data_IF_901212308010
#
_entry.id   IF_901212308010
#
_cell.length_a   1.000
_cell.length_b   1.000
_cell.length_c   1.000
_cell.angle_alpha   90.00
_cell.angle_beta   90.00
_cell.angle_gamma   90.00
#
_symmetry.space_group_name_H-M   'P 1'
#
loop_
_entity.id
_entity.type
_entity.pdbx_description
1 polymer ?
#
# COMPACT_ATOMS: atom_id res chain seq x y z
N UNK A 1 -21.38 0.39 5.25
CA UNK A 1 -21.02 -0.34 3.99
C UNK A 1 -20.00 0.67 3.60
N UNK A 2 -19.67 1.89 3.83
CA UNK A 2 -18.06 3.10 3.12
C UNK A 2 -17.40 2.55 4.10
N UNK A 3 -16.70 2.07 5.20
CA UNK A 3 -15.90 1.26 5.60
C UNK A 3 -15.14 0.44 4.58
N UNK A 4 -16.15 -0.60 4.65
CA UNK A 4 -15.74 -2.08 3.56
C UNK A 4 -15.41 -1.54 2.17
N UNK A 5 -15.57 -0.52 1.61
CA UNK A 5 -15.57 0.27 0.39
C UNK A 5 -14.02 0.64 0.18
N UNK A 6 -14.18 1.48 1.11
CA UNK A 6 -12.76 2.17 1.50
C UNK A 6 -11.77 1.38 1.70
N UNK A 7 -11.75 -0.38 2.50
CA UNK A 7 -10.79 -0.84 2.48
C UNK A 7 -10.39 -1.86 0.96
N UNK A 8 -11.43 -1.94 0.45
CA UNK A 8 -11.09 -2.33 -1.05
C UNK A 8 -10.62 -1.49 -2.09
N UNK A 9 -11.29 -0.27 -1.88
CA UNK A 9 -10.47 0.46 -2.87
C UNK A 9 -9.09 0.95 -2.69
N UNK A 10 -8.59 1.45 -1.32
CA UNK A 10 -7.31 1.16 -0.49
C UNK A 10 -6.23 0.53 -0.93
N UNK A 11 -6.89 -1.41 -0.89
CA UNK A 11 -6.30 -2.14 -1.46
C UNK A 11 -5.89 -2.35 -2.33
N UNK A 12 -6.90 -2.14 -3.41
CA UNK A 12 -6.85 -1.80 -4.90
C UNK A 12 -5.71 -1.17 -4.97
N UNK A 13 -5.67 0.19 -4.69
CA UNK A 13 -5.14 1.53 -4.85
C UNK A 13 -3.40 1.03 -4.48
N UNK A 14 -3.09 -0.01 -3.69
CA UNK A 14 -1.92 -0.12 -2.88
C UNK A 14 -1.24 -1.07 -4.22
N UNK A 15 -2.00 -1.73 -4.91
CA UNK A 15 -1.65 -3.00 -5.29
C UNK A 15 -0.63 -2.00 -7.29
N UNK A 16 -1.32 -0.99 -7.27
CA UNK A 16 -0.94 0.34 -7.90
C UNK A 16 0.53 0.22 -7.79
N UNK A 17 0.14 0.98 -6.38
CA UNK A 17 1.56 1.60 -5.81
C UNK A 17 2.73 0.51 -5.49
N UNK A 18 2.63 -0.63 -5.33
CA UNK A 18 3.42 -1.36 -5.07
C UNK A 18 4.43 -1.86 -6.08
N UNK A 19 3.37 -1.82 -7.35
CA UNK A 19 3.78 -2.47 -8.87
C UNK A 19 5.35 -0.86 -9.13
N UNK A 20 4.45 0.65 -8.89
CA UNK A 20 4.60 2.20 -9.53
C UNK A 20 6.18 1.82 -8.69
N UNK A 21 6.46 1.47 -7.28
CA UNK A 21 7.53 1.85 -6.51
C UNK A 21 8.64 0.61 -6.65
N UNK A 22 8.18 -0.68 -6.93
CA UNK A 22 9.23 -1.68 -6.81
C UNK A 22 9.60 -2.46 -8.14
N UNK A 23 8.38 -2.65 -8.52
CA UNK A 23 8.42 -3.74 -10.15
C UNK A 23 9.66 -3.07 -10.71
N UNK A 24 10.13 -2.17 -11.19
CA UNK A 24 10.68 -1.37 -11.90
C UNK A 24 12.53 -1.79 -11.59
N UNK A 25 12.56 -2.84 -10.36
CA UNK A 25 13.96 -2.83 -9.52
C UNK A 25 14.26 -4.48 -9.90
N UNK A 26 12.92 -5.26 -10.43
CA UNK A 26 13.32 -6.59 -11.17
C UNK A 26 12.80 -6.53 -12.54
N UNK A 27 12.52 -5.86 -13.05
CA UNK A 27 11.93 -5.71 -14.59
C UNK A 27 12.67 -4.79 -15.44
N UNK A 28 13.23 -3.49 -14.99
CA UNK A 28 13.73 -2.20 -15.53
C UNK A 28 15.14 -2.27 -14.89
N UNK A 29 15.91 -3.29 -14.14
CA UNK A 29 17.43 -2.99 -13.26
C UNK A 29 18.38 -2.47 -14.39
N UNK A 30 18.41 -3.29 -15.77
CA UNK A 30 19.10 -2.96 -16.92
C UNK A 30 18.88 -1.57 -17.55
N UNK A 31 17.81 -0.78 -16.98
CA UNK A 31 17.65 0.65 -18.01
C UNK A 31 17.56 1.78 -17.31
N UNK A 32 18.34 2.83 -17.86
CA UNK A 32 18.13 3.58 -17.21
C UNK A 32 16.93 4.08 -16.46
N UNK A 33 17.35 5.13 -15.43
CA UNK A 33 16.72 5.07 -14.41
C UNK A 33 15.09 6.39 -14.79
N UNK A 34 15.46 6.82 -15.85
CA UNK A 34 14.11 7.85 -16.47
C UNK A 34 13.43 7.24 -16.91
N UNK A 35 13.29 5.83 -17.97
CA UNK A 35 12.18 4.89 -18.28
C UNK A 35 11.58 4.63 -17.47
N UNK A 36 12.44 3.96 -16.18
CA UNK A 36 11.71 3.47 -14.61
C UNK A 36 10.86 4.23 -14.41
N UNK A 37 11.26 5.77 -14.50
CA UNK A 37 10.48 7.08 -13.94
C UNK A 37 9.23 6.94 -14.55
N UNK A 38 9.31 7.07 -15.72
CA UNK A 38 8.23 7.27 -16.88
C UNK A 38 7.10 6.20 -16.52
N UNK A 39 7.58 4.68 -16.79
CA UNK A 39 6.53 3.59 -16.52
C UNK A 39 6.16 3.76 -15.20
N UNK A 40 6.62 3.89 -14.00
CA UNK A 40 5.81 3.79 -12.72
C UNK A 40 5.58 5.33 -12.59
N UNK A 41 5.68 6.37 -13.20
CA UNK A 41 4.35 7.46 -13.11
C UNK A 41 2.92 7.18 -13.80
N UNK A 42 3.48 6.16 -15.07
CA UNK A 42 1.85 5.88 -15.87
C UNK A 42 1.09 4.58 -15.24
N UNK A 43 2.08 3.98 -14.15
CA UNK A 43 1.17 3.28 -13.28
C UNK A 43 0.48 3.78 -11.89
N UNK A 44 1.27 4.90 -11.54
CA UNK A 44 0.92 5.79 -10.71
C UNK A 44 -0.27 6.59 -10.57
N UNK A 45 -0.76 7.22 -11.84
CA UNK A 45 -1.81 7.62 -12.22
C UNK A 45 -3.05 7.12 -12.15
N UNK A 46 -2.83 5.26 -12.14
CA UNK A 46 -4.22 4.51 -11.69
C UNK A 46 -4.11 4.32 -10.32
N UNK A 47 -3.14 3.84 -10.02
CA UNK A 47 -3.21 4.41 -8.44
C UNK A 47 -3.91 5.07 -7.60
N UNK A 48 -3.88 6.76 -8.64
CA UNK A 48 -4.19 7.84 -7.49
C UNK A 48 -5.67 8.08 -8.22
N UNK A 49 -6.33 8.08 -9.79
CA UNK A 49 -7.60 7.32 -9.95
C UNK A 49 -8.59 6.81 -8.89
N UNK A 50 -7.82 5.80 -8.29
CA UNK A 50 -8.61 4.86 -7.18
C UNK A 50 -8.31 5.41 -5.47
N UNK A 51 -7.00 5.74 -5.23
CA UNK A 51 -7.06 6.59 -4.28
C UNK A 51 -7.56 7.41 -3.63
N UNK A 52 -7.33 8.28 -4.61
CA UNK A 52 -8.62 9.89 -4.24
C UNK A 52 -9.65 9.56 -3.84
N UNK A 53 -10.71 8.76 -4.96
CA UNK A 53 -12.08 8.37 -4.27
C UNK A 53 -12.07 7.51 -2.99
N UNK A 54 -11.39 6.86 -2.66
CA UNK A 54 -11.38 5.94 -1.60
C UNK A 54 -11.56 6.41 -0.45
N UNK A 55 -10.19 7.58 -0.44
CA UNK A 55 -9.69 8.66 0.83
C UNK A 55 -10.68 9.39 0.79
N UNK A 56 -11.61 10.04 -0.32
CA UNK A 56 -12.74 10.63 0.21
C UNK A 56 -14.26 10.14 1.07
N UNK A 57 -14.23 9.00 0.26
CA UNK A 57 -15.36 8.25 1.04
C UNK A 57 -14.87 7.69 2.47
N UNK A 58 -13.91 7.16 2.82
CA UNK A 58 -13.35 6.78 3.88
C UNK A 58 -13.69 7.97 4.71
N UNK A 59 -12.89 9.21 4.59
CA UNK A 59 -13.09 10.55 5.30
C UNK A 59 -14.67 11.06 5.69
N UNK A 60 -15.30 10.22 5.22
CA UNK A 60 -16.83 10.65 6.01
C UNK A 60 -16.98 9.47 7.06
N UNK A 61 -16.46 8.76 7.30
CA UNK A 61 -16.52 7.63 8.27
C UNK A 61 -15.51 7.78 9.50
N UNK A 62 -14.18 7.88 8.81
CA UNK A 62 -12.73 7.48 9.89
C UNK A 62 -12.39 9.08 9.85
N UNK A 63 -11.40 8.93 11.13
CA UNK A 63 -10.42 10.73 10.89
C UNK A 63 -9.06 10.34 10.06
N UNK A 64 -8.70 11.39 10.19
CA UNK A 64 -7.31 11.64 8.98
C UNK A 64 -6.40 10.43 9.07
N UNK A 65 -6.36 10.53 10.72
CA UNK A 65 -5.47 9.43 11.28
C UNK A 65 -5.75 8.10 11.38
N UNK A 66 -6.95 7.73 11.21
CA UNK A 66 -7.87 6.61 11.07
C UNK A 66 -7.25 5.85 9.88
N UNK A 67 -7.45 6.58 8.97
CA UNK A 67 -7.22 6.30 7.34
C UNK A 67 -5.69 6.24 7.11
N UNK A 68 -4.86 6.94 7.63
CA UNK A 68 -3.67 6.95 7.68
C UNK A 68 -3.07 5.84 8.08
N UNK A 69 -3.11 5.22 9.29
CA UNK A 69 -3.05 3.95 9.79
C UNK A 69 -3.90 2.74 9.19
N UNK A 70 -4.88 3.17 8.44
CA UNK A 70 -5.29 2.09 7.96
C UNK A 70 -5.05 1.97 6.55
N UNK A 71 -4.15 3.05 5.94
CA UNK A 71 -3.46 2.97 4.50
C UNK A 71 -2.40 2.34 5.09
N UNK A 72 -1.39 2.10 6.22
CA UNK A 72 -0.27 2.08 6.51
C UNK A 72 -0.61 0.04 6.54
N UNK A 73 -1.54 -0.43 7.23
CA UNK A 73 -1.81 -1.69 7.29
C UNK A 73 -2.28 -2.20 6.19
N UNK A 74 -2.72 -1.56 4.92
CA UNK A 74 -3.03 -1.92 3.84
C UNK A 74 -1.82 -2.01 2.77
N UNK A 75 -0.82 -1.12 3.27
CA UNK A 75 0.29 -1.25 2.43
C UNK A 75 1.35 -2.55 2.64
N UNK A 76 1.56 -2.72 3.82
CA UNK A 76 2.27 -4.05 4.61
C UNK A 76 1.35 -5.03 3.99
N UNK A 77 0.09 -4.86 4.37
CA UNK A 77 -0.63 -6.23 4.13
C UNK A 77 -0.35 -6.71 2.01
N UNK A 78 -0.33 -5.81 1.51
CA UNK A 78 0.29 -5.95 -0.08
C UNK A 78 1.18 -6.48 -0.25
N UNK A 79 2.06 -5.26 0.30
CA UNK A 79 3.68 -5.54 0.27
C UNK A 79 4.43 -6.82 0.38
N UNK A 80 4.02 -7.50 1.45
CA UNK A 80 4.39 -8.79 1.72
C UNK A 80 4.24 -10.36 1.01
N UNK A 81 2.91 -10.34 0.29
CA UNK A 81 2.51 -10.89 -0.89
C UNK A 81 3.52 -11.07 -2.14
N UNK A 82 3.81 -9.13 -2.54
CA UNK A 82 4.51 -8.92 -3.31
C UNK A 82 6.04 -9.11 -3.10
N UNK A 83 6.46 -8.97 -1.96
CA UNK A 83 7.93 -8.89 -2.06
C UNK A 83 7.96 -10.68 -1.85
N UNK A 84 7.72 -11.79 -1.43
CA UNK A 84 7.72 -13.16 -1.18
C UNK A 84 7.30 -13.45 -2.76
N UNK A 85 5.80 -13.24 -3.44
CA UNK A 85 5.81 -13.89 -4.78
C UNK A 85 6.28 -12.95 -6.26
N UNK A 86 6.57 -11.64 -5.88
CA UNK A 86 7.08 -11.41 -6.95
C UNK A 86 8.31 -10.77 -7.20
N UNK A 87 9.40 -10.41 -5.65
CA UNK A 87 10.34 -10.33 -5.80
C UNK A 87 11.43 -11.37 -5.24
N UNK A 88 10.72 -13.09 -5.08
CA UNK A 88 11.56 -14.04 -4.31
C UNK A 88 12.16 -13.45 -2.74
N UNK A 89 11.81 -12.48 -2.09
CA UNK A 89 12.39 -11.94 -0.61
C UNK A 89 12.04 -13.48 0.07
N UNK A 90 12.92 -13.32 0.94
CA UNK A 90 12.65 -14.43 2.77
C UNK A 90 11.96 -13.70 3.45
N UNK A 91 10.61 -14.37 3.48
CA UNK A 91 10.14 -13.66 5.51
C UNK A 91 11.08 -13.93 6.16
N UNK A 92 11.34 -13.14 7.06
CA UNK A 92 12.02 -12.82 8.15
C UNK A 92 11.56 -12.81 9.27
N UNK A 93 11.86 -13.15 10.09
CA UNK A 93 11.12 -12.76 11.51
C UNK A 93 10.73 -11.11 12.29
N UNK A 94 11.68 -10.11 11.38
CA UNK A 94 11.20 -8.85 11.47
C UNK A 94 9.82 -8.71 11.02
N UNK A 95 9.60 -9.34 9.61
CA UNK A 95 8.13 -9.02 9.22
C UNK A 95 7.44 -9.55 10.41
N UNK A 96 7.19 -10.52 11.39
CA UNK A 96 6.36 -10.55 12.68
C UNK A 96 6.81 -9.17 13.49
N UNK A 97 7.61 -9.15 13.31
CA UNK A 97 7.41 -7.62 14.32
C UNK A 97 7.26 -6.70 13.89
N UNK A 98 7.37 -6.26 12.71
CA UNK A 98 6.81 -4.98 12.46
C UNK A 98 4.86 -5.27 11.84
N UNK A 99 4.61 -6.14 11.94
CA UNK A 99 3.16 -6.41 12.16
C UNK A 99 2.39 -6.49 13.55
N UNK A 100 3.37 -7.17 14.51
CA UNK A 100 3.01 -6.69 15.72
C UNK A 100 3.08 -5.19 16.21
N UNK A 101 4.00 -4.24 15.63
CA UNK A 101 3.90 -2.79 15.86
C UNK A 101 3.04 -2.06 15.26
N UNK A 102 2.16 -2.80 13.70
CA UNK A 102 1.60 -2.21 13.48
C UNK A 102 -0.01 -2.42 14.04
N UNK A 103 -0.34 -3.39 14.57
CA UNK A 103 -1.25 -4.42 15.72
C UNK A 103 -1.35 -3.18 16.47
N UNK A 104 0.00 -3.15 17.29
CA UNK A 104 -0.26 -1.64 18.64
C UNK A 104 -0.49 -0.58 17.83
N UNK A 105 -0.49 0.38 16.98
CA UNK A 105 -0.81 1.55 16.02
C UNK A 105 -1.97 1.54 15.65
N UNK A 106 -2.69 0.59 15.58
CA UNK A 106 -4.14 0.57 14.87
C UNK A 106 -4.83 0.13 16.57
N UNK A 107 -4.50 -1.12 17.58
CA UNK A 107 -5.27 -0.36 19.23
C UNK A 107 -5.09 0.95 19.58
N UNK A 108 -4.13 1.57 19.46
CA UNK A 108 -3.95 3.09 19.75
C UNK A 108 -4.76 4.15 19.29
N UNK A 109 -5.05 4.08 17.85
CA UNK A 109 -5.57 5.05 16.88
C UNK A 109 -7.39 4.55 17.09
N UNK A 110 -7.45 3.40 17.27
CA UNK A 110 -8.71 2.88 17.51
C UNK A 110 -9.84 2.75 18.72
N UNK A 111 -8.64 2.76 19.43
CA UNK A 111 -8.95 3.13 20.99
C UNK A 111 -9.85 3.74 20.87
N UNK A 112 -11.43 4.13 21.91
CA UNK A 112 -11.49 5.03 22.12
C UNK A 112 -11.13 5.98 23.77
#
# INVERSE_FOLDING_TARGET
MTGLKTISLLALSNIFMTFAWYAHLKELKDKPWWIAAFLSWGVALFEYLIQVPANRIGYQTFSLGQLKILQEVVTLTVFVPFAIFFMKEKLTWNYLGAALCLAGAVYFIFRK
#
